data_IF_101315886785
#
_entry.id   IF_101315886785
#
_cell.length_a   1.000
_cell.length_b   1.000
_cell.length_c   1.000
_cell.angle_alpha   90.00
_cell.angle_beta   90.00
_cell.angle_gamma   90.00
#
_symmetry.space_group_name_H-M   'P 1'
#
loop_
_entity.id
_entity.type
_entity.pdbx_description
1 polymer ?
#
# COMPACT_ATOMS: atom_id res chain seq x y z
N UNK A 1 19.74 -54.08 -57.99
CA UNK A 1 19.91 -53.41 -56.05
C UNK A 1 20.13 -51.70 -56.54
N UNK A 2 18.51 -50.88 -56.12
CA UNK A 2 18.55 -49.49 -56.48
C UNK A 2 18.13 -49.78 -54.68
N UNK A 3 18.86 -49.15 -54.05
CA UNK A 3 18.61 -48.59 -52.78
C UNK A 3 17.94 -47.44 -52.50
N UNK A 4 16.17 -47.37 -52.40
CA UNK A 4 15.61 -46.01 -52.28
C UNK A 4 15.88 -45.33 -51.40
N UNK A 5 16.77 -44.17 -52.02
CA UNK A 5 17.03 -42.77 -51.22
C UNK A 5 15.86 -41.97 -50.74
N UNK A 6 15.12 -42.23 -50.58
CA UNK A 6 13.38 -41.04 -50.57
C UNK A 6 13.13 -41.46 -49.09
N UNK A 7 14.05 -42.53 -48.34
CA UNK A 7 12.91 -42.90 -46.90
C UNK A 7 14.24 -42.16 -45.86
N UNK A 8 15.43 -41.48 -46.35
CA UNK A 8 16.69 -40.93 -46.11
C UNK A 8 16.46 -39.50 -45.27
N UNK A 9 15.69 -38.78 -46.57
CA UNK A 9 15.54 -37.04 -46.74
C UNK A 9 14.39 -37.36 -46.12
N UNK A 10 13.60 -37.66 -45.55
CA UNK A 10 11.85 -37.56 -45.24
C UNK A 10 12.45 -37.40 -43.59
N UNK A 11 13.37 -38.56 -43.04
CA UNK A 11 13.73 -38.22 -41.45
C UNK A 11 14.43 -37.34 -40.97
N UNK A 12 15.19 -36.84 -42.02
CA UNK A 12 15.90 -35.47 -41.92
C UNK A 12 15.52 -34.01 -42.20
N UNK A 13 14.16 -34.20 -42.62
CA UNK A 13 13.07 -33.10 -42.72
C UNK A 13 12.63 -32.78 -41.45
N UNK A 14 11.77 -33.90 -40.72
CA UNK A 14 11.27 -33.55 -39.69
C UNK A 14 12.27 -32.76 -38.67
N UNK A 15 13.45 -33.38 -38.06
CA UNK A 15 14.55 -33.08 -37.50
C UNK A 15 14.84 -31.31 -37.98
N UNK A 16 14.90 -30.91 -38.91
CA UNK A 16 15.49 -29.21 -39.49
C UNK A 16 14.12 -28.62 -39.32
N UNK A 17 13.11 -29.26 -39.07
CA UNK A 17 11.90 -27.95 -38.52
C UNK A 17 11.74 -27.46 -37.03
N UNK A 18 12.78 -28.03 -36.13
CA UNK A 18 12.81 -27.54 -34.78
C UNK A 18 13.30 -26.81 -34.79
N UNK A 19 13.12 -25.70 -35.85
CA UNK A 19 13.31 -24.17 -35.95
C UNK A 19 12.52 -23.39 -34.58
N UNK A 20 12.93 -23.90 -33.35
CA UNK A 20 12.23 -22.66 -32.45
C UNK A 20 10.82 -22.85 -32.49
N UNK A 21 10.63 -23.60 -31.09
CA UNK A 21 9.16 -23.20 -30.71
C UNK A 21 9.34 -21.72 -30.11
N UNK A 22 9.42 -20.63 -30.82
CA UNK A 22 9.30 -18.75 -30.28
C UNK A 22 8.12 -19.20 -30.03
N UNK A 23 7.97 -18.51 -29.21
CA UNK A 23 6.79 -18.01 -28.16
C UNK A 23 5.57 -17.20 -29.42
N UNK A 24 4.93 -17.59 -30.30
CA UNK A 24 3.44 -17.01 -31.13
C UNK A 24 2.93 -16.79 -30.22
N UNK A 25 2.08 -15.35 -30.64
CA UNK A 25 1.09 -15.22 -30.21
C UNK A 25 -0.27 -16.36 -30.67
N UNK A 26 -0.78 -16.61 -29.53
CA UNK A 26 -2.09 -17.69 -29.72
C UNK A 26 -3.29 -16.47 -30.16
N UNK A 27 -3.31 -16.28 -31.11
CA UNK A 27 -4.18 -15.24 -31.96
C UNK A 27 -5.63 -16.28 -31.55
N UNK A 28 -5.15 -17.50 -31.69
CA UNK A 28 -7.50 -17.99 -32.15
C UNK A 28 -7.89 -16.99 -31.42
N UNK A 29 -9.51 -17.24 -31.68
CA UNK A 29 -10.52 -17.05 -31.08
C UNK A 29 -11.29 -18.06 -30.56
N UNK A 30 -11.00 -18.24 -28.96
CA UNK A 30 -11.69 -19.37 -28.39
C UNK A 30 -13.08 -19.45 -28.82
N UNK A 31 -13.90 -20.53 -29.17
CA UNK A 31 -15.56 -20.54 -29.43
C UNK A 31 -15.95 -19.77 -28.08
N UNK A 32 -17.47 -19.74 -28.66
CA UNK A 32 -18.06 -18.88 -27.19
C UNK A 32 -18.38 -20.05 -26.04
N UNK A 33 -17.80 -19.39 -24.95
CA UNK A 33 -17.73 -20.34 -23.86
C UNK A 33 -16.51 -21.26 -23.63
N UNK A 34 -15.68 -21.37 -24.61
CA UNK A 34 -13.98 -21.40 -24.33
C UNK A 34 -13.60 -21.04 -23.26
N UNK A 35 -12.36 -21.79 -22.84
CA UNK A 35 -11.18 -21.86 -21.90
C UNK A 35 -9.71 -21.46 -22.43
N UNK A 36 -9.28 -20.75 -21.97
CA UNK A 36 -7.48 -21.04 -22.45
C UNK A 36 -6.56 -21.30 -21.27
N UNK A 37 -6.19 -22.31 -21.54
CA UNK A 37 -5.39 -23.82 -20.35
C UNK A 37 -3.99 -23.73 -20.43
N UNK A 38 -3.48 -23.22 -19.66
CA UNK A 38 -2.09 -24.23 -19.21
C UNK A 38 -2.22 -25.25 -18.82
N UNK A 39 -1.47 -26.47 -19.22
CA UNK A 39 -1.70 -27.50 -18.13
C UNK A 39 -0.77 -28.56 -18.59
N UNK A 40 -0.45 -29.35 -18.13
CA UNK A 40 0.55 -30.98 -18.69
C UNK A 40 -0.88 -32.10 -18.78
N UNK A 41 -0.65 -33.51 -18.78
CA UNK A 41 -1.28 -33.86 -18.66
C UNK A 41 -2.36 -34.28 -17.59
N UNK A 42 -2.14 -33.57 -16.67
CA UNK A 42 -3.40 -34.29 -15.51
C UNK A 42 -3.58 -33.01 -15.01
N UNK A 43 -2.45 -31.96 -14.54
CA UNK A 43 -2.83 -30.56 -14.12
C UNK A 43 -3.01 -29.68 -14.73
N UNK A 44 -4.03 -29.02 -14.43
CA UNK A 44 -3.83 -27.30 -14.93
C UNK A 44 -3.10 -26.71 -13.69
N UNK A 45 -2.55 -25.63 -14.61
CA UNK A 45 -1.77 -24.69 -13.88
C UNK A 45 -2.46 -22.84 -13.58
N UNK A 46 -2.86 -23.19 -14.69
CA UNK A 46 -3.49 -22.02 -15.62
C UNK A 46 -4.71 -22.05 -16.13
N UNK A 47 -5.68 -21.17 -15.78
CA UNK A 47 -6.90 -20.71 -16.94
C UNK A 47 -7.97 -19.49 -16.66
N UNK A 48 -7.99 -19.52 -18.21
CA UNK A 48 -8.84 -17.74 -18.24
C UNK A 48 -10.34 -18.35 -19.04
N UNK A 49 -10.72 -18.07 -18.48
CA UNK A 49 -12.62 -18.65 -18.84
C UNK A 49 -13.41 -17.49 -19.31
N UNK A 50 -13.75 -17.48 -20.49
CA UNK A 50 -14.58 -16.51 -20.86
C UNK A 50 -15.84 -16.34 -20.31
N UNK A 51 -16.88 -17.43 -19.97
CA UNK A 51 -18.06 -17.19 -19.63
C UNK A 51 -17.97 -16.71 -17.97
N UNK A 52 -16.75 -16.37 -17.35
CA UNK A 52 -16.72 -15.66 -15.69
C UNK A 52 -15.70 -14.69 -15.89
N UNK A 53 -14.68 -14.53 -16.90
CA UNK A 53 -13.63 -13.66 -17.08
C UNK A 53 -12.16 -14.22 -16.10
N UNK A 54 -12.72 -14.99 -15.62
CA UNK A 54 -11.84 -15.29 -14.10
C UNK A 54 -10.32 -15.71 -14.31
N UNK A 55 -9.55 -15.32 -13.97
CA UNK A 55 -7.80 -15.89 -14.02
C UNK A 55 -7.79 -16.93 -12.62
N UNK A 56 -7.80 -18.03 -13.24
CA UNK A 56 -7.36 -19.30 -12.09
C UNK A 56 -5.69 -19.94 -11.96
N UNK A 57 -5.67 -19.60 -10.79
CA UNK A 57 -4.02 -20.15 -10.75
C UNK A 57 -4.16 -21.64 -9.88
N UNK A 58 -3.91 -22.43 -9.99
CA UNK A 58 -3.66 -23.94 -9.50
C UNK A 58 -2.23 -23.66 -8.76
N UNK A 59 -1.59 -22.37 -8.94
CA UNK A 59 -0.06 -22.40 -7.93
C UNK A 59 -0.30 -21.10 -7.34
N UNK A 60 1.33 -20.73 -6.89
CA UNK A 60 1.35 -19.31 -6.04
C UNK A 60 1.73 -18.54 -7.53
N UNK A 61 0.89 -17.38 -6.78
CA UNK A 61 1.21 -15.60 -8.18
C UNK A 61 2.54 -15.39 -7.20
N UNK A 62 3.49 -15.32 -7.51
CA UNK A 62 4.76 -14.61 -7.39
C UNK A 62 5.36 -13.80 -8.51
N UNK A 63 4.98 -12.57 -7.65
CA UNK A 63 5.62 -10.88 -8.07
C UNK A 63 7.03 -10.64 -7.60
N UNK A 64 7.48 -9.76 -9.00
CA UNK A 64 8.78 -9.53 -8.69
C UNK A 64 8.27 -8.22 -7.31
N UNK A 65 9.90 -8.03 -7.13
CA UNK A 65 9.55 -6.60 -6.46
C UNK A 65 9.57 -5.50 -6.84
N UNK A 66 8.48 -4.53 -6.54
CA UNK A 66 8.04 -3.36 -7.40
C UNK A 66 9.30 -2.29 -7.10
N UNK A 67 10.05 -1.98 -8.28
CA UNK A 67 11.20 -0.91 -8.16
C UNK A 67 10.96 0.12 -9.04
N UNK A 68 9.72 0.74 -9.63
CA UNK A 68 9.03 1.52 -10.32
C UNK A 68 7.65 1.00 -10.66
N UNK A 69 7.13 1.83 -11.37
CA UNK A 69 5.60 1.80 -12.41
C UNK A 69 5.23 0.53 -12.68
N UNK A 70 6.39 -0.06 -13.29
CA UNK A 70 6.08 -1.40 -14.27
C UNK A 70 5.67 -2.75 -14.19
N UNK A 71 6.30 -3.42 -13.18
CA UNK A 71 6.79 -4.33 -12.78
C UNK A 71 6.37 -4.47 -11.41
N UNK A 72 6.05 -5.82 -10.88
CA UNK A 72 5.54 -5.96 -9.81
C UNK A 72 3.97 -5.90 -8.89
N UNK A 73 3.45 -4.83 -10.09
CA UNK A 73 1.98 -4.10 -9.62
C UNK A 73 0.63 -5.26 -9.91
N UNK A 74 -0.17 -5.26 -9.37
CA UNK A 74 -1.71 -5.31 -9.78
C UNK A 74 -2.39 -3.77 -9.74
N UNK A 75 -3.09 -3.95 -10.79
CA UNK A 75 -3.83 -2.60 -11.42
C UNK A 75 -5.30 -3.38 -10.78
N UNK A 76 -6.12 -2.07 -10.52
CA UNK A 76 -7.83 -1.71 -10.43
C UNK A 76 -8.13 -1.14 -12.04
N UNK A 77 -8.46 -1.29 -13.14
CA UNK A 77 -8.32 -0.05 -14.18
C UNK A 77 -7.02 0.55 -14.30
N UNK A 78 -7.05 1.77 -14.10
CA UNK A 78 -5.72 2.55 -14.41
C UNK A 78 -4.94 2.71 -12.82
N UNK A 79 -5.64 2.49 -11.84
CA UNK A 79 -5.10 2.73 -10.83
C UNK A 79 -4.53 1.17 -9.67
N UNK A 80 -3.41 2.05 -8.96
CA UNK A 80 -2.34 0.98 -8.41
C UNK A 80 -3.36 0.20 -7.15
N UNK A 81 -3.45 -1.26 -7.28
CA UNK A 81 -4.02 -1.92 -6.18
C UNK A 81 -3.83 -2.22 -5.67
N UNK A 82 -2.02 -3.38 -5.21
CA UNK A 82 -1.32 -4.05 -4.97
C UNK A 82 0.16 -3.86 -5.13
N UNK A 83 0.85 -3.28 -4.62
CA UNK A 83 2.39 -3.44 -4.53
C UNK A 83 3.13 -2.71 -3.42
N UNK A 84 4.18 -3.42 -3.41
CA UNK A 84 5.52 -3.38 -1.99
C UNK A 84 6.39 -2.29 -2.37
N UNK A 85 6.11 -1.02 -2.99
CA UNK A 85 7.44 -0.67 -3.70
C UNK A 85 7.95 -0.37 -2.82
N UNK A 86 9.92 -0.78 -3.68
CA UNK A 86 11.15 -0.78 -2.50
C UNK A 86 11.76 0.57 -3.68
N UNK A 87 12.11 1.28 -2.86
CA UNK A 87 12.81 2.24 -2.96
C UNK A 87 14.12 2.29 -2.82
N UNK A 88 15.24 3.12 -4.28
CA UNK A 88 17.04 3.01 -3.87
C UNK A 88 17.23 3.03 -2.75
N UNK A 89 18.61 2.31 -2.47
CA UNK A 89 18.83 2.02 -1.24
C UNK A 89 18.44 1.55 0.39
N UNK A 90 17.00 1.23 -0.33
CA UNK A 90 15.99 0.86 1.32
C UNK A 90 16.23 -0.84 1.07
N UNK A 91 15.42 -1.43 2.57
CA UNK A 91 15.51 -2.41 2.61
C UNK A 91 14.56 -2.87 1.90
N UNK A 92 12.95 -2.20 1.90
CA UNK A 92 11.87 -2.51 1.45
C UNK A 92 10.83 -3.05 2.35
N UNK A 93 10.15 -3.96 2.26
CA UNK A 93 9.15 -4.65 3.22
C UNK A 93 8.09 -3.46 3.59
N UNK A 94 7.56 -2.93 2.16
CA UNK A 94 6.22 -1.81 2.85
C UNK A 94 5.26 -2.75 1.94
N UNK A 95 3.39 -2.73 2.45
CA UNK A 95 2.79 -3.25 1.98
C UNK A 95 1.92 -2.09 1.86
N UNK A 96 1.48 -1.88 0.66
CA UNK A 96 0.47 -0.76 -0.57
C UNK A 96 -0.68 -1.49 -0.94
N UNK A 97 -1.81 -1.85 -0.31
CA UNK A 97 -3.06 -2.26 -0.62
C UNK A 97 -4.02 -1.46 -0.75
N UNK A 98 -4.60 -1.12 -2.03
CA UNK A 98 -5.81 -0.37 -2.61
C UNK A 98 -5.63 0.86 -3.33
N UNK A 99 -6.44 1.45 -3.60
CA UNK A 99 -6.69 2.31 -4.71
C UNK A 99 -5.57 3.55 -4.55
N UNK A 100 -4.52 3.51 -5.13
CA UNK A 100 -3.40 4.62 -5.24
C UNK A 100 -3.06 4.99 -4.17
N UNK A 101 -2.62 3.97 -2.90
CA UNK A 101 -1.96 3.81 -1.94
C UNK A 101 -0.46 3.77 -2.09
N UNK A 102 0.25 4.35 -1.51
CA UNK A 102 1.93 4.31 -1.57
C UNK A 102 2.49 5.15 -2.75
N UNK A 103 3.32 4.99 -3.17
CA UNK A 103 3.96 5.76 -3.85
C UNK A 103 5.21 5.18 -4.90
N UNK A 104 5.56 5.74 -5.58
CA UNK A 104 7.01 5.07 -6.44
C UNK A 104 8.51 6.48 -6.23
N UNK A 105 8.21 6.98 -4.79
CA UNK A 105 8.75 7.88 -4.64
C UNK A 105 10.14 7.76 -3.36
N UNK A 106 9.58 6.38 -3.17
CA UNK A 106 10.73 5.79 -1.32
C UNK A 106 12.01 5.82 -2.10
N UNK A 107 12.73 6.08 -1.20
CA UNK A 107 13.96 5.93 -1.22
C UNK A 107 15.26 6.41 0.21
N UNK A 108 16.38 6.20 0.28
CA UNK A 108 16.64 6.33 1.66
C UNK A 108 18.33 5.28 1.61
N UNK A 109 18.40 5.18 2.95
CA UNK A 109 19.47 4.60 3.39
C UNK A 109 18.78 3.46 4.48
N UNK A 110 19.44 2.46 4.34
CA UNK A 110 19.06 1.47 5.71
C UNK A 110 17.46 1.47 5.57
N UNK A 111 16.88 1.28 6.74
CA UNK A 111 15.51 1.55 6.96
C UNK A 111 14.65 2.54 7.19
N UNK A 112 15.06 3.82 6.22
CA UNK A 112 14.47 4.98 5.46
C UNK A 112 13.67 4.04 4.22
N UNK A 113 12.39 4.88 3.89
CA UNK A 113 11.57 4.47 3.22
C UNK A 113 11.06 3.03 3.01
N UNK A 114 11.40 2.19 3.95
CA UNK A 114 10.70 0.77 4.72
C UNK A 114 9.52 0.46 5.79
N UNK A 115 9.30 -0.53 5.73
CA UNK A 115 8.73 -1.35 6.65
C UNK A 115 6.84 -0.60 6.90
N UNK A 116 6.56 0.20 5.97
CA UNK A 116 5.14 1.35 5.73
C UNK A 116 4.35 0.07 5.01
N UNK A 117 2.69 -0.14 6.09
CA UNK A 117 1.58 -0.28 5.87
C UNK A 117 0.44 0.20 5.27
N UNK A 118 0.29 0.12 4.05
CA UNK A 118 -1.14 1.33 3.79
C UNK A 118 -2.37 0.52 3.28
N UNK A 119 -3.02 0.28 3.84
CA UNK A 119 -4.51 -0.96 3.51
C UNK A 119 -5.64 0.11 3.64
N UNK A 120 -6.38 0.68 2.22
CA UNK A 120 -7.02 1.26 1.35
C UNK A 120 -7.10 2.55 0.64
N UNK A 121 -7.37 3.23 0.49
CA UNK A 121 -7.03 4.53 -0.74
C UNK A 121 -6.68 5.80 -0.39
N UNK A 122 -5.60 6.16 -0.78
CA UNK A 122 -4.75 7.25 -1.27
C UNK A 122 -4.43 7.50 -0.36
N UNK A 123 -3.42 6.68 0.87
CA UNK A 123 -2.52 6.39 1.81
C UNK A 123 -1.18 6.75 1.66
N UNK A 124 -0.65 7.63 2.55
CA UNK A 124 0.94 7.69 2.19
C UNK A 124 1.44 8.25 0.30
N UNK A 125 0.78 8.72 -0.17
CA UNK A 125 0.62 8.91 -1.39
C UNK A 125 2.04 10.30 -1.90
N UNK A 126 2.60 10.76 -0.56
CA UNK A 126 3.58 11.92 -0.29
C UNK A 126 4.97 11.13 0.18
N UNK A 127 5.08 9.99 0.50
CA UNK A 127 5.90 9.27 1.55
C UNK A 127 6.92 9.34 0.51
N UNK A 128 8.28 9.73 0.94
CA UNK A 128 9.80 10.06 0.44
C UNK A 128 10.76 9.14 1.55
N UNK A 129 10.90 9.60 2.93
CA UNK A 129 11.89 8.50 3.59
C UNK A 129 11.31 7.82 4.83
N UNK A 130 10.15 8.72 4.90
CA UNK A 130 9.46 7.79 5.90
C UNK A 130 9.13 6.21 6.31
N UNK A 131 9.13 5.85 7.56
CA UNK A 131 9.38 4.23 7.59
C UNK A 131 8.80 3.83 8.94
N UNK A 132 8.27 2.61 8.67
CA UNK A 132 7.84 2.18 9.87
C UNK A 132 5.96 2.61 10.25
N UNK A 133 5.43 3.70 9.13
CA UNK A 133 4.22 3.96 9.15
C UNK A 133 2.86 3.18 8.99
N UNK A 134 2.02 2.91 10.19
CA UNK A 134 0.99 1.75 9.87
C UNK A 134 -0.60 3.28 9.22
N UNK A 135 -1.20 3.42 8.22
CA UNK A 135 -2.14 3.86 7.79
C UNK A 135 -2.96 2.90 7.43
N UNK A 136 -4.39 3.20 7.80
CA UNK A 136 -5.45 2.12 7.50
C UNK A 136 -6.70 2.99 7.24
N UNK A 137 -7.83 3.12 5.98
CA UNK A 137 -8.88 3.61 6.06
C UNK A 137 -8.78 4.51 4.43
N UNK A 138 -8.87 5.75 4.77
CA UNK A 138 -8.81 6.44 3.21
C UNK A 138 -8.52 8.03 3.53
N UNK A 139 -7.19 8.18 3.10
CA UNK A 139 -6.43 9.42 3.38
C UNK A 139 -5.77 9.52 4.47
N UNK A 140 -5.44 8.39 5.24
CA UNK A 140 -4.38 8.32 6.36
C UNK A 140 -3.13 8.88 6.00
N UNK A 141 -2.45 9.66 7.04
CA UNK A 141 -1.15 10.51 6.39
C UNK A 141 -0.80 10.34 4.79
N UNK A 142 -1.70 11.01 3.98
CA UNK A 142 -1.52 11.30 2.47
C UNK A 142 -0.65 12.21 2.59
N UNK A 143 -0.34 13.06 3.18
CA UNK A 143 0.70 14.32 2.99
C UNK A 143 1.98 13.91 3.90
N UNK A 144 1.99 12.57 4.55
CA UNK A 144 3.60 12.22 5.43
C UNK A 144 4.44 12.14 4.41
N UNK A 145 5.74 13.27 4.54
CA UNK A 145 6.47 12.99 3.84
C UNK A 145 8.16 12.21 4.54
N UNK A 146 8.37 12.74 5.10
CA UNK A 146 9.30 12.09 6.44
C UNK A 146 8.93 11.70 7.33
N UNK A 147 8.08 11.47 8.19
CA UNK A 147 7.02 11.47 9.28
C UNK A 147 7.67 9.86 9.51
N UNK A 148 8.12 9.04 10.62
CA UNK A 148 7.65 7.83 10.35
C UNK A 148 7.33 7.47 11.98
N UNK A 149 7.01 5.84 12.08
CA UNK A 149 6.83 5.48 13.42
C UNK A 149 5.28 6.05 14.00
N UNK A 150 4.41 6.36 12.73
CA UNK A 150 3.38 6.81 13.04
C UNK A 150 1.91 5.65 12.61
N UNK A 151 0.91 5.45 13.44
CA UNK A 151 -0.26 4.53 13.37
C UNK A 151 -1.21 5.73 12.75
N UNK A 152 -1.71 5.67 12.18
CA UNK A 152 -3.35 6.12 11.64
C UNK A 152 -4.30 5.52 10.91
N UNK A 153 -5.51 5.16 12.02
CA UNK A 153 -6.32 4.22 11.27
C UNK A 153 -8.01 4.95 11.59
N UNK A 154 -8.74 5.22 10.19
CA UNK A 154 -9.63 5.89 10.14
C UNK A 154 -9.30 6.73 9.12
N UNK A 155 -10.57 7.41 8.27
CA UNK A 155 -10.41 8.15 7.29
C UNK A 155 -9.76 9.20 8.05
N UNK A 156 -9.23 10.24 6.96
CA UNK A 156 -8.22 11.34 7.30
C UNK A 156 -7.18 11.63 8.53
N UNK A 157 -7.14 10.68 9.19
CA UNK A 157 -6.17 10.33 10.42
C UNK A 157 -4.49 10.86 9.87
N UNK A 158 -4.49 11.78 10.73
CA UNK A 158 -3.19 12.36 10.54
C UNK A 158 -2.71 12.98 8.54
N UNK A 159 -3.92 13.23 8.18
CA UNK A 159 -3.91 13.81 6.76
C UNK A 159 -2.59 14.38 6.62
N UNK A 160 -2.84 15.66 7.13
CA UNK A 160 -1.97 16.61 7.05
C UNK A 160 -0.38 16.56 7.71
N UNK A 161 -0.19 15.67 8.10
CA UNK A 161 1.29 15.05 8.89
C UNK A 161 2.34 15.11 7.64
N UNK A 162 3.43 15.78 7.40
CA UNK A 162 4.72 15.46 7.00
C UNK A 162 5.63 15.20 7.47
N UNK A 163 5.97 15.85 8.18
CA UNK A 163 7.67 15.75 9.46
C UNK A 163 7.51 14.81 10.61
N UNK A 164 5.60 14.81 11.05
CA UNK A 164 6.05 14.36 12.57
C UNK A 164 5.85 12.90 12.76
N UNK A 165 6.56 12.58 14.10
CA UNK A 165 6.55 11.23 14.07
C UNK A 165 6.07 10.72 15.64
N UNK A 166 5.98 9.26 15.56
CA UNK A 166 5.51 8.83 16.59
C UNK A 166 4.27 8.97 17.21
N UNK A 167 3.72 9.74 16.30
CA UNK A 167 1.76 9.61 16.67
C UNK A 167 0.73 8.10 16.28
N UNK A 168 0.16 7.94 17.40
CA UNK A 168 -1.06 7.25 17.46
C UNK A 168 -2.60 7.96 16.77
N UNK A 169 -2.85 8.37 16.08
CA UNK A 169 -4.28 8.79 15.68
C UNK A 169 -5.55 7.40 15.49
N UNK A 170 -6.42 7.44 15.60
CA UNK A 170 -7.44 6.32 16.11
C UNK A 170 -8.77 6.86 15.86
N UNK A 171 -9.64 6.98 14.71
CA UNK A 171 -10.96 7.44 14.54
C UNK A 171 -11.10 8.07 13.36
N UNK A 172 -11.73 9.03 13.48
CA UNK A 172 -11.99 10.19 11.88
C UNK A 172 -11.60 10.90 12.19
N UNK A 173 -10.47 11.28 11.38
CA UNK A 173 -9.87 13.36 11.11
C UNK A 173 -9.14 13.67 12.88
N UNK A 174 -8.55 12.17 13.16
CA UNK A 174 -7.56 12.52 14.39
C UNK A 174 -6.34 13.48 13.82
N UNK A 175 -5.76 14.35 14.36
CA UNK A 175 -4.81 15.03 14.18
C UNK A 175 -4.68 15.16 12.82
N UNK A 176 -5.98 15.61 12.56
CA UNK A 176 -6.16 15.96 10.94
C UNK A 176 -5.23 17.23 10.34
N UNK A 177 -4.80 18.14 11.20
CA UNK A 177 -4.04 19.41 11.31
C UNK A 177 -2.53 19.25 11.57
N UNK A 178 -2.66 18.11 12.13
CA UNK A 178 -0.98 18.18 12.76
C UNK A 178 0.39 18.03 11.14
N UNK A 179 0.90 18.60 11.51
CA UNK A 179 1.99 18.88 10.29
C UNK A 179 3.32 18.31 10.94
N UNK A 180 3.70 18.82 12.09
CA UNK A 180 5.18 17.98 12.46
C UNK A 180 5.17 17.73 14.26
N UNK A 181 4.17 17.41 14.54
CA UNK A 181 3.24 17.48 16.06
C UNK A 181 4.15 15.68 15.96
N UNK A 182 4.57 15.45 17.27
CA UNK A 182 5.35 14.10 17.92
C UNK A 182 4.63 13.60 18.82
N UNK A 183 4.92 12.49 18.90
CA UNK A 183 4.36 11.28 20.39
C UNK A 183 3.19 11.73 21.09
N UNK A 184 2.15 12.01 19.98
CA UNK A 184 0.67 12.35 20.61
C UNK A 184 0.09 10.44 20.39
N UNK A 185 -0.99 10.52 21.64
CA UNK A 185 -1.90 9.36 21.30
C UNK A 185 -2.81 9.92 21.18
N UNK A 186 -3.88 10.02 20.15
CA UNK A 186 -5.31 10.54 19.98
C UNK A 186 -6.83 9.50 19.23
N UNK A 187 -7.38 9.43 20.02
CA UNK A 187 -8.07 7.90 20.26
C UNK A 187 -9.85 8.75 20.16
N UNK A 188 -10.84 8.53 19.29
CA UNK A 188 -11.87 9.24 18.83
C UNK A 188 -12.63 10.30 17.75
N UNK A 189 -13.41 10.80 17.50
CA UNK A 189 -13.59 11.35 16.40
C UNK A 189 -13.33 12.82 16.66
N UNK A 190 -12.30 13.99 15.35
CA UNK A 190 -11.66 14.76 15.86
C UNK A 190 -10.70 15.02 17.27
N UNK A 191 -10.44 13.84 17.82
CA UNK A 191 -9.55 14.38 18.97
C UNK A 191 -8.57 14.81 18.41
N UNK A 192 -7.77 16.02 18.93
CA UNK A 192 -6.23 16.45 18.75
C UNK A 192 -6.89 17.35 17.35
N UNK A 193 -7.81 17.36 16.50
CA UNK A 193 -7.94 17.77 15.29
C UNK A 193 -7.50 19.15 14.98
N UNK A 194 -7.18 20.24 15.16
CA UNK A 194 -5.94 21.24 15.44
C UNK A 194 -4.62 21.01 15.85
N UNK A 195 -4.41 20.32 16.40
CA UNK A 195 -2.93 20.27 16.95
C UNK A 195 -1.58 20.48 15.92
N UNK A 196 -1.25 21.71 15.73
CA UNK A 196 -0.35 21.91 14.50
C UNK A 196 0.84 21.20 15.23
N UNK A 197 1.48 21.71 15.95
CA UNK A 197 2.81 21.71 16.58
C UNK A 197 2.92 20.42 17.93
N UNK A 198 1.76 20.81 18.61
CA UNK A 198 2.08 19.99 20.33
C UNK A 198 2.56 18.95 20.01
N UNK A 199 3.33 18.28 21.67
CA UNK A 199 3.82 17.05 21.03
C UNK A 199 3.25 16.98 22.73
N UNK A 200 3.88 15.37 22.97
CA UNK A 200 3.63 14.68 23.93
C UNK A 200 2.16 14.75 24.69
N UNK A 201 0.71 14.75 23.95
CA UNK A 201 -0.52 15.18 24.79
C UNK A 201 -0.96 13.56 24.02
N UNK A 202 -2.02 13.13 25.02
CA UNK A 202 -2.54 12.11 25.40
C UNK A 202 -4.43 12.82 25.30
N UNK A 203 -5.25 12.13 24.22
CA UNK A 203 -6.51 12.54 24.30
C UNK A 203 -7.37 10.92 23.71
N UNK A 204 -8.39 11.14 24.23
CA UNK A 204 -9.49 9.73 24.36
C UNK A 204 -10.77 10.63 24.54
N UNK A 205 -11.28 10.27 23.19
CA UNK A 205 -12.71 11.00 23.35
C UNK A 205 -13.17 11.62 22.26
N UNK A 206 -14.53 11.67 21.89
CA UNK A 206 -14.97 12.57 20.68
C UNK A 206 -14.44 13.77 21.48
N UNK A 207 -13.85 14.87 20.16
CA UNK A 207 -13.62 16.28 20.65
C UNK A 207 -12.15 16.79 21.75
N UNK A 208 -12.06 15.52 22.30
CA UNK A 208 -10.96 15.69 23.24
C UNK A 208 -9.98 16.45 22.91
N UNK A 209 -9.43 17.16 23.29
CA UNK A 209 -8.80 18.05 22.91
C UNK A 209 -8.23 18.93 21.55
N UNK A 210 -9.50 19.04 20.70
CA UNK A 210 -10.39 19.63 19.37
C UNK A 210 -9.18 20.91 19.27
N UNK A 211 -8.96 21.63 20.13
CA UNK A 211 -8.30 23.67 19.60
C UNK A 211 -6.90 23.50 20.03
N UNK A 212 -6.25 21.80 20.60
CA UNK A 212 -5.19 22.19 20.98
C UNK A 212 -4.26 22.48 19.52
N UNK A 213 -3.28 23.57 19.82
CA UNK A 213 -2.24 24.16 18.53
C UNK A 213 -1.02 23.42 19.07
N UNK A 214 -0.24 24.04 20.01
CA UNK A 214 0.92 23.89 20.28
C UNK A 214 1.05 23.78 21.72
N UNK A 215 0.01 23.31 22.18
CA UNK A 215 0.23 23.01 23.99
C UNK A 215 0.82 21.34 24.06
N UNK A 216 1.90 21.60 24.90
CA UNK A 216 2.45 19.55 25.42
C UNK A 216 1.82 19.31 26.83
N UNK A 217 2.43 18.36 26.32
CA UNK A 217 2.24 16.95 27.94
C UNK A 217 0.68 17.48 28.70
N UNK A 218 -0.59 17.75 27.45
CA UNK A 218 -1.59 17.71 28.32
C UNK A 218 -2.61 16.30 28.59
N UNK A 219 -3.02 15.77 29.13
CA UNK A 219 -4.05 14.58 29.23
C UNK A 219 -5.59 14.93 28.99
N UNK A 220 -6.22 14.51 28.15
CA UNK A 220 -7.93 15.04 27.85
C UNK A 220 -8.99 12.97 27.78
N UNK A 221 -9.36 12.99 28.78
CA UNK A 221 -10.03 12.03 28.61
C UNK A 221 -11.65 12.30 28.77
N UNK A 222 -11.93 11.69 27.68
CA UNK A 222 -13.85 11.92 27.91
C UNK A 222 -14.12 12.84 26.81
N UNK A 223 -15.55 13.03 26.94
CA UNK A 223 -16.67 14.31 25.51
C UNK A 223 -15.89 14.92 25.78
N UNK A 224 -15.73 15.64 24.84
CA UNK A 224 -14.78 17.41 24.48
C UNK A 224 -13.91 17.69 26.12
N UNK A 225 -13.07 16.72 26.60
CA UNK A 225 -12.37 17.05 27.78
C UNK A 225 -10.98 17.89 26.99
N UNK A 226 -10.91 19.12 28.04
CA UNK A 226 -9.80 19.96 27.30
C UNK A 226 -9.73 20.75 25.62
N UNK A 227 -11.42 21.02 25.15
CA UNK A 227 -11.61 20.93 23.79
C UNK A 227 -10.99 22.53 23.41
N UNK A 228 -10.91 23.38 24.50
CA UNK A 228 -10.66 24.99 23.75
C UNK A 228 -9.65 24.74 24.52
N UNK A 229 -8.52 24.14 24.77
CA UNK A 229 -7.51 24.39 24.98
C UNK A 229 -6.59 25.15 23.56
N UNK A 230 -5.77 25.79 23.71
CA UNK A 230 -4.89 26.39 22.31
C UNK A 230 -3.48 26.40 22.71
N UNK A 231 -2.96 26.69 23.53
CA UNK A 231 -1.28 26.43 24.21
C UNK A 231 -1.25 26.65 25.44
N UNK A 232 -2.27 26.25 26.55
CA UNK A 232 -1.59 25.10 27.42
C UNK A 232 -0.87 24.28 27.67
N UNK A 233 -0.17 23.51 28.42
CA UNK A 233 0.27 23.26 28.98
C UNK A 233 0.38 22.19 30.17
N UNK A 234 0.68 20.81 30.08
CA UNK A 234 0.65 20.11 31.16
C UNK A 234 -0.44 19.85 31.99
N UNK A 235 -1.57 20.28 31.33
CA UNK A 235 -2.78 19.85 31.90
C UNK A 235 -3.56 18.39 31.93
N UNK A 236 -4.56 18.21 33.11
CA UNK A 236 -5.23 17.16 32.92
C UNK A 236 -6.62 17.13 33.12
N UNK A 237 -7.89 16.56 32.09
CA UNK A 237 -8.60 16.98 32.28
C UNK A 237 -9.57 15.30 31.87
N UNK A 238 -10.70 15.04 32.78
CA UNK A 238 -11.59 14.19 32.92
C UNK A 238 -13.07 14.77 32.67
N UNK A 239 -13.18 14.51 31.94
CA UNK A 239 -14.90 14.67 31.03
C UNK A 239 -15.81 13.29 31.76
N UNK A 240 -17.06 13.66 31.36
CA UNK A 240 -17.72 12.19 30.96
C UNK A 240 -18.25 11.97 29.74
#
# INVERSE_FOLDING_TARGET
MIFNKSIFLTACCMLLFCAGLKSQNINGKLGTGGQFIIRDTTTTYLSLAQNTGYLSLNRSLTLVPTTGATLGIIFKGASRFLHDYRGTGTTGENIFLGLNSGNFTLGGTGSEGSYNVALGSNIMTQLTTGYANCGIGSQALMFNTTGYQNIALGRYTLYNNTTGYNNTGIGYQVLYNSTTALQNTAVGTQAMFNNLTGNNNSALGYYALYSNQNGIRNTALGFTALCGNISGNENTAVGN
#
